data_IF_353959321049
#
_entry.id   IF_353959321049
#
_cell.length_a   1.000
_cell.length_b   1.000
_cell.length_c   1.000
_cell.angle_alpha   90.00
_cell.angle_beta   90.00
_cell.angle_gamma   90.00
#
_symmetry.space_group_name_H-M   'P 1'
#
loop_
_entity.id
_entity.type
_entity.pdbx_description
1 polymer ?
#
# COMPACT_ATOMS: atom_id res chain seq x y z
N UNK A 1 65.61 -11.19 16.32
CA UNK A 1 65.83 -11.49 14.84
C UNK A 1 64.95 -12.53 14.03
N UNK A 2 64.37 -12.67 13.39
CA UNK A 2 63.64 -11.26 12.25
C UNK A 2 62.58 -11.08 12.16
N UNK A 3 62.47 -10.05 11.66
CA UNK A 3 61.32 -8.87 11.28
C UNK A 3 61.40 -9.23 9.76
N UNK A 4 60.48 -8.96 8.39
CA UNK A 4 60.41 -9.10 7.23
C UNK A 4 59.89 -9.83 6.91
N UNK A 5 57.84 -10.03 5.96
CA UNK A 5 57.12 -9.24 5.21
C UNK A 5 55.97 -9.28 4.86
N UNK A 6 55.64 -8.28 4.59
CA UNK A 6 54.36 -8.53 3.55
C UNK A 6 53.88 -7.21 3.49
N UNK A 7 54.48 -6.10 3.05
CA UNK A 7 53.36 -5.34 2.77
C UNK A 7 52.98 -5.50 1.14
N UNK A 8 52.73 -6.44 0.61
CA UNK A 8 52.20 -6.82 -0.84
C UNK A 8 51.11 -7.52 -0.66
N UNK A 9 50.14 -7.76 0.18
CA UNK A 9 48.95 -8.02 0.04
C UNK A 9 48.26 -7.24 -0.22
N UNK A 10 48.41 -5.79 0.20
CA UNK A 10 47.10 -4.78 0.32
C UNK A 10 47.28 -3.75 -1.16
N UNK A 11 48.30 -4.05 -2.40
CA UNK A 11 47.86 -3.46 -3.36
C UNK A 11 47.27 -4.72 -4.30
N UNK A 12 47.27 -6.10 -3.83
CA UNK A 12 45.98 -7.21 -5.01
C UNK A 12 44.65 -6.78 -4.40
N UNK A 13 44.17 -6.33 -3.14
CA UNK A 13 42.90 -6.00 -3.08
C UNK A 13 42.48 -4.77 -3.73
N UNK A 14 43.46 -3.46 -3.84
CA UNK A 14 42.85 -2.61 -4.68
C UNK A 14 42.51 -2.60 -5.97
N UNK A 15 43.34 -3.06 -6.83
CA UNK A 15 43.43 -3.80 -8.10
C UNK A 15 41.93 -4.17 -8.48
N UNK A 16 41.44 -4.89 -7.30
CA UNK A 16 40.28 -6.01 -7.73
C UNK A 16 38.77 -5.01 -7.61
N UNK A 17 39.48 -4.18 -6.98
CA UNK A 17 37.65 -3.26 -6.59
C UNK A 17 37.32 -1.89 -8.01
N UNK A 18 38.26 -1.91 -8.80
CA UNK A 18 38.26 -1.14 -9.67
C UNK A 18 37.41 -1.79 -11.08
N UNK A 19 38.10 -3.37 -11.42
CA UNK A 19 37.23 -3.91 -12.23
C UNK A 19 35.95 -4.57 -11.84
N UNK A 20 35.14 -4.02 -10.99
CA UNK A 20 33.47 -4.14 -11.09
C UNK A 20 32.60 -3.26 -10.48
N UNK A 21 33.46 -1.77 -11.25
CA UNK A 21 32.86 -0.27 -11.31
C UNK A 21 32.04 -0.16 -12.62
N UNK A 22 32.43 -0.86 -13.52
CA UNK A 22 32.42 -0.27 -15.22
C UNK A 22 30.89 -1.37 -15.96
N UNK A 23 30.07 -2.29 -14.92
CA UNK A 23 29.16 -3.22 -16.00
C UNK A 23 27.71 -2.32 -15.66
N UNK A 24 27.17 -1.18 -15.10
CA UNK A 24 26.15 -1.15 -14.64
C UNK A 24 25.64 0.69 -15.49
N UNK A 25 26.18 0.34 -16.45
CA UNK A 25 25.41 1.75 -17.47
C UNK A 25 25.21 1.20 -18.32
N UNK A 26 24.10 0.58 -18.64
CA UNK A 26 22.98 -0.07 -19.73
C UNK A 26 22.18 -0.15 -19.78
N UNK A 27 21.07 0.74 -18.24
CA UNK A 27 19.76 0.57 -18.73
C UNK A 27 18.68 1.31 -19.52
N UNK A 28 18.80 0.91 -20.67
CA UNK A 28 18.12 1.63 -21.86
C UNK A 28 17.19 2.47 -21.25
N UNK A 29 16.92 3.66 -21.94
CA UNK A 29 15.73 4.24 -21.67
C UNK A 29 14.77 3.83 -22.99
N UNK A 30 13.98 2.57 -22.29
CA UNK A 30 12.90 2.62 -23.09
C UNK A 30 12.15 3.49 -23.10
N UNK A 31 11.89 4.55 -24.04
CA UNK A 31 11.21 5.21 -24.76
C UNK A 31 9.66 4.59 -24.80
N UNK A 32 8.70 4.31 -23.29
CA UNK A 32 7.31 3.73 -23.67
C UNK A 32 6.82 5.01 -24.09
N UNK A 33 6.18 5.38 -25.71
CA UNK A 33 5.35 6.33 -26.23
C UNK A 33 4.11 5.06 -26.00
N UNK A 34 3.74 5.29 -24.71
CA UNK A 34 2.23 4.83 -24.61
C UNK A 34 1.24 6.06 -24.50
N UNK A 35 0.68 6.42 -25.89
CA UNK A 35 -0.71 7.08 -26.30
C UNK A 35 -1.46 6.10 -25.58
N UNK A 36 -1.73 6.09 -24.59
CA UNK A 36 -2.69 5.82 -24.09
C UNK A 36 -3.50 7.26 -24.15
N UNK A 37 -4.60 7.21 -25.15
CA UNK A 37 -5.40 7.90 -25.30
C UNK A 37 -6.29 7.90 -23.81
N UNK A 38 -6.55 8.24 -22.64
CA UNK A 38 -7.57 8.65 -22.20
C UNK A 38 -8.49 8.54 -22.54
N UNK A 39 -9.65 7.88 -23.04
CA UNK A 39 -11.10 7.62 -22.87
C UNK A 39 -11.78 8.59 -22.07
N UNK A 40 -11.30 9.92 -22.16
CA UNK A 40 -12.36 11.12 -21.18
C UNK A 40 -13.73 10.92 -21.59
N UNK A 41 -14.55 9.95 -21.23
CA UNK A 41 -15.97 9.93 -21.19
C UNK A 41 -16.33 11.70 -20.88
N UNK A 42 -16.96 12.25 -21.51
CA UNK A 42 -17.76 13.55 -21.69
C UNK A 42 -18.80 13.31 -20.69
N UNK A 43 -19.35 13.86 -19.75
CA UNK A 43 -21.07 14.18 -19.54
C UNK A 43 -21.95 13.90 -20.98
N UNK A 44 -21.35 14.99 -22.13
CA UNK A 44 -22.20 14.52 -23.04
C UNK A 44 -22.80 12.75 -23.26
N UNK A 45 -22.05 11.98 -22.79
CA UNK A 45 -22.62 10.23 -23.32
C UNK A 45 -23.32 10.06 -22.60
N UNK A 46 -24.04 10.31 -21.41
CA UNK A 46 -24.80 10.49 -20.41
C UNK A 46 -26.24 10.38 -21.05
N UNK A 47 -26.74 11.34 -22.09
CA UNK A 47 -28.20 11.93 -22.19
C UNK A 47 -29.16 11.12 -22.67
N UNK A 48 -28.42 10.26 -23.47
CA UNK A 48 -29.50 9.45 -23.63
C UNK A 48 -30.62 8.13 -22.83
N UNK A 49 -30.37 8.22 -21.56
CA UNK A 49 -30.66 7.54 -20.12
C UNK A 49 -31.43 8.51 -19.39
N UNK A 50 -31.50 10.19 -20.27
CA UNK A 50 -32.67 10.90 -18.52
C UNK A 50 -33.86 10.86 -19.70
N UNK A 51 -34.23 10.77 -21.22
CA UNK A 51 -35.15 11.01 -21.42
C UNK A 51 -36.50 9.67 -21.41
N UNK A 52 -36.13 8.57 -21.00
CA UNK A 52 -36.86 7.34 -20.97
C UNK A 52 -37.35 7.49 -19.29
N UNK A 53 -37.38 8.28 -19.17
CA UNK A 53 -38.34 8.50 -17.26
C UNK A 53 -39.37 9.30 -17.73
N UNK A 54 -39.83 10.04 -18.60
CA UNK A 54 -40.57 10.48 -18.96
C UNK A 54 -41.97 9.94 -19.83
N UNK A 55 -42.48 8.64 -20.03
CA UNK A 55 -43.16 8.05 -20.76
C UNK A 55 -44.05 7.51 -20.04
N UNK A 56 -45.03 8.64 -19.28
CA UNK A 56 -46.32 7.83 -19.40
C UNK A 56 -47.06 6.52 -19.11
N UNK A 57 -47.17 6.35 -17.75
CA UNK A 57 -48.13 5.16 -17.18
C UNK A 57 -49.41 5.58 -17.63
N UNK A 58 -49.54 4.26 -18.54
CA UNK A 58 -50.84 4.46 -19.18
C UNK A 58 -51.45 3.17 -18.64
N UNK A 59 -52.72 2.94 -17.69
CA UNK A 59 -53.53 2.17 -16.76
C UNK A 59 -53.82 0.58 -17.63
N UNK A 60 -52.96 -0.28 -17.34
CA UNK A 60 -53.74 -1.26 -17.64
C UNK A 60 -54.46 -2.65 -15.85
N UNK A 61 -55.57 -2.51 -16.06
CA UNK A 61 -56.11 -3.07 -14.80
C UNK A 61 -55.79 -4.61 -15.33
N UNK A 62 -54.83 -4.72 -14.55
CA UNK A 62 -54.60 -6.43 -14.61
C UNK A 62 -54.83 -7.08 -13.02
N UNK A 63 -55.80 -7.87 -12.48
CA UNK A 63 -56.02 -8.22 -11.21
C UNK A 63 -54.98 -8.90 -10.84
N UNK A 64 -54.21 -8.16 -9.81
CA UNK A 64 -53.34 -8.42 -8.48
C UNK A 64 -53.30 -9.96 -8.06
N UNK A 65 -52.24 -10.69 -8.37
CA UNK A 65 -51.89 -11.91 -7.52
C UNK A 65 -51.49 -11.13 -6.45
N UNK A 66 -52.09 -11.58 -5.45
CA UNK A 66 -51.81 -11.32 -3.55
C UNK A 66 -50.47 -12.73 -3.27
N UNK A 67 -49.22 -11.42 -3.72
CA UNK A 67 -47.60 -12.33 -3.72
C UNK A 67 -46.87 -11.08 -3.03
N UNK A 68 -46.17 -11.46 -1.59
CA UNK A 68 -44.79 -11.12 -1.02
C UNK A 68 -44.96 -9.31 -1.32
N UNK A 69 -45.24 -8.46 -0.40
CA UNK A 69 -44.29 -7.07 -0.79
C UNK A 69 -42.86 -7.40 -0.39
N UNK A 70 -42.45 -6.05 -1.26
CA UNK A 70 -40.77 -5.66 -1.59
C UNK A 70 -40.60 -5.29 0.16
N UNK A 71 -40.46 -6.15 1.48
CA UNK A 71 -39.86 -5.51 2.31
C UNK A 71 -38.26 -6.18 2.58
N UNK A 72 -37.85 -7.29 1.79
CA UNK A 72 -36.37 -7.63 1.63
C UNK A 72 -35.26 -7.09 1.07
N UNK A 73 -35.53 -5.82 -0.02
CA UNK A 73 -34.39 -5.54 -0.62
C UNK A 73 -33.58 -4.49 0.16
N UNK A 74 -34.27 -3.56 0.98
CA UNK A 74 -33.50 -2.69 1.79
C UNK A 74 -32.54 -3.00 3.15
N UNK A 75 -33.33 -3.99 3.27
CA UNK A 75 -32.12 -4.99 4.50
C UNK A 75 -30.95 -5.49 3.98
N UNK A 76 -30.88 -6.10 2.57
CA UNK A 76 -29.76 -6.49 2.07
C UNK A 76 -28.47 -5.30 1.55
N UNK A 77 -29.04 -4.50 0.80
CA UNK A 77 -28.21 -3.15 0.58
C UNK A 77 -27.57 -2.83 2.24
N UNK A 78 -28.08 -2.57 3.10
CA UNK A 78 -27.36 -1.93 3.98
C UNK A 78 -27.10 -3.25 5.46
N UNK A 79 -27.18 -4.42 4.82
CA UNK A 79 -25.33 -5.21 5.63
C UNK A 79 -24.16 -5.37 4.54
N UNK A 80 -24.27 -5.10 3.03
CA UNK A 80 -23.49 -5.45 2.14
C UNK A 80 -22.52 -4.30 2.50
N UNK A 81 -23.31 -2.76 2.72
CA UNK A 81 -22.77 -1.73 3.23
C UNK A 81 -21.88 -1.59 4.17
N UNK A 82 -22.64 -2.26 5.25
CA UNK A 82 -21.86 -2.62 6.79
C UNK A 82 -20.66 -3.66 6.32
N UNK A 83 -20.66 -4.74 5.92
CA UNK A 83 -19.62 -5.36 5.86
C UNK A 83 -18.63 -4.76 4.80
N UNK A 84 -18.66 -3.81 3.88
CA UNK A 84 -17.85 -3.11 3.35
C UNK A 84 -16.88 -1.96 4.03
N UNK A 85 -17.77 -1.48 5.19
CA UNK A 85 -17.42 -0.42 6.10
C UNK A 85 -16.37 -1.17 6.61
N UNK A 86 -16.56 -2.64 7.44
CA UNK A 86 -15.96 -3.30 8.38
C UNK A 86 -14.52 -3.56 7.71
N UNK A 87 -14.83 -3.96 6.19
CA UNK A 87 -13.25 -3.91 6.01
C UNK A 87 -12.28 -3.20 5.83
N UNK A 88 -13.36 -1.52 5.36
CA UNK A 88 -12.49 -0.76 5.24
C UNK A 88 -11.57 0.04 6.10
N UNK A 89 -12.50 -0.24 7.52
CA UNK A 89 -12.12 0.19 9.03
C UNK A 89 -11.08 -0.62 9.46
N UNK A 90 -11.12 -2.22 9.01
CA UNK A 90 -10.06 -3.40 9.13
C UNK A 90 -9.00 -2.89 8.67
N UNK A 91 -9.01 -2.54 7.32
CA UNK A 91 -7.69 -2.39 6.72
C UNK A 91 -6.81 -1.04 6.40
N UNK A 92 -7.78 0.13 7.32
CA UNK A 92 -7.54 1.40 7.89
C UNK A 92 -6.47 1.42 8.95
N UNK A 93 -7.25 0.37 9.93
CA UNK A 93 -6.14 0.20 11.02
C UNK A 93 -4.83 -0.64 11.13
N UNK A 94 -5.34 -1.58 9.98
CA UNK A 94 -3.53 -1.75 9.85
C UNK A 94 -2.61 -0.97 8.82
N UNK A 95 -3.28 -0.59 7.82
CA UNK A 95 -2.07 0.47 7.47
C UNK A 95 -1.39 1.56 8.66
N UNK A 96 -2.23 1.82 9.47
CA UNK A 96 -1.52 2.83 10.40
C UNK A 96 -0.94 2.28 11.16
N UNK A 97 -1.08 1.51 11.55
CA UNK A 97 -0.47 -0.02 12.27
C UNK A 97 1.17 0.12 11.32
N UNK A 98 1.38 -0.39 10.08
CA UNK A 98 2.25 -0.43 9.47
C UNK A 98 2.95 1.25 9.29
N UNK A 99 2.04 1.76 9.04
CA UNK A 99 2.66 3.52 8.99
C UNK A 99 3.75 3.63 10.11
N UNK A 100 3.13 3.72 11.50
CA UNK A 100 3.43 4.37 12.33
C UNK A 100 4.95 3.11 12.79
N UNK A 101 4.87 1.97 12.64
CA UNK A 101 5.88 1.00 12.69
C UNK A 101 7.43 1.66 11.49
N UNK A 102 6.83 1.76 10.28
CA UNK A 102 7.82 2.25 9.38
C UNK A 102 8.41 3.75 9.78
N UNK A 103 7.30 4.58 10.58
CA UNK A 103 7.68 6.25 11.02
C UNK A 103 9.10 5.81 12.52
N UNK A 104 8.49 4.88 12.89
CA UNK A 104 9.61 4.24 14.09
C UNK A 104 10.71 3.92 13.42
N UNK A 105 10.97 2.89 12.50
CA UNK A 105 12.04 2.68 12.13
C UNK A 105 12.85 3.93 11.36
N UNK A 106 12.03 4.51 10.81
CA UNK A 106 12.67 5.96 10.52
C UNK A 106 13.36 6.61 11.23
N UNK A 107 13.13 7.34 12.36
CA UNK A 107 12.93 7.76 13.44
C UNK A 107 14.20 7.22 14.40
N UNK A 108 14.78 5.73 14.37
CA UNK A 108 15.55 4.98 14.82
C UNK A 108 16.58 5.17 14.19
N UNK A 109 16.49 5.46 12.95
CA UNK A 109 17.81 5.07 11.76
C UNK A 109 18.40 6.33 11.48
N UNK A 110 17.17 7.43 11.90
CA UNK A 110 18.30 8.53 12.18
C UNK A 110 18.83 9.24 13.37
N UNK A 111 18.26 8.74 14.31
CA UNK A 111 18.81 8.15 16.04
C UNK A 111 20.65 7.61 15.85
N UNK A 112 20.31 6.66 14.67
CA UNK A 112 21.32 6.19 14.23
C UNK A 112 22.59 6.62 13.98
N UNK A 113 22.51 7.39 12.83
CA UNK A 113 23.16 8.32 11.84
C UNK A 113 23.31 9.65 12.88
N UNK A 114 22.49 10.01 13.46
CA UNK A 114 23.28 11.23 14.49
C UNK A 114 24.71 10.25 15.65
N UNK A 115 24.26 9.07 16.07
CA UNK A 115 25.06 8.88 17.45
C UNK A 115 26.15 8.60 15.98
N UNK A 116 26.07 8.22 15.49
CA UNK A 116 27.50 7.78 14.18
C UNK A 116 28.46 9.07 13.70
N UNK A 117 27.35 10.18 13.43
CA UNK A 117 28.65 11.88 13.13
C UNK A 117 29.18 11.92 14.66
N UNK A 118 28.58 12.07 16.37
CA UNK A 118 28.77 12.30 16.91
C UNK A 118 30.23 11.67 17.20
N UNK A 119 30.70 11.23 16.64
CA UNK A 119 32.19 10.48 16.21
C UNK A 119 32.73 9.70 17.45
N UNK A 120 32.10 10.23 19.20
CA UNK A 120 32.22 9.26 20.08
C UNK A 120 32.19 8.02 19.99
N UNK A 121 32.53 7.01 20.18
CA UNK A 121 32.81 5.50 20.35
C UNK A 121 31.67 4.98 21.30
N UNK A 122 30.37 5.50 21.03
CA UNK A 122 29.26 4.88 22.39
C UNK A 122 28.82 3.30 21.28
N UNK A 123 29.54 2.40 20.94
CA UNK A 123 28.76 1.06 21.09
C UNK A 123 28.42 0.54 21.05
N UNK A 124 28.23 0.56 22.57
CA UNK A 124 26.71 0.05 23.49
C UNK A 124 25.63 0.55 22.96
N UNK A 125 25.55 2.45 22.66
CA UNK A 125 24.32 2.90 22.22
C UNK A 125 24.26 2.41 20.98
N UNK A 126 24.99 2.55 20.37
CA UNK A 126 24.75 2.34 18.65
C UNK A 126 24.34 0.75 18.09
N UNK A 127 25.01 -0.11 19.31
CA UNK A 127 24.69 -1.65 18.80
C UNK A 127 23.13 -1.77 19.97
N UNK A 128 22.50 -1.46 20.63
CA UNK A 128 21.19 -1.17 21.28
C UNK A 128 20.05 -0.64 20.27
N UNK A 129 20.87 0.66 19.27
CA UNK A 129 19.66 1.20 18.64
C UNK A 129 19.74 -0.20 17.17
N UNK A 130 21.10 -0.06 17.03
CA UNK A 130 20.62 -1.66 15.45
C UNK A 130 19.43 -2.44 16.05
N UNK A 131 20.26 -2.89 17.52
CA UNK A 131 18.91 -4.00 18.01
C UNK A 131 17.35 -3.60 17.88
N UNK A 132 16.90 -2.23 18.28
CA UNK A 132 16.03 -2.11 18.01
C UNK A 132 15.12 -1.69 16.61
N UNK A 133 16.14 -1.30 15.99
CA UNK A 133 15.94 -1.07 14.19
C UNK A 133 15.64 -2.65 13.59
N UNK A 134 16.19 -3.60 14.06
CA UNK A 134 15.98 -5.18 13.25
C UNK A 134 15.18 -5.50 14.37
N UNK A 135 14.29 -5.41 15.56
CA UNK A 135 12.93 -5.56 16.51
C UNK A 135 12.20 -4.96 16.00
N UNK A 136 12.11 -3.57 15.32
CA UNK A 136 11.17 -2.96 14.93
C UNK A 136 10.68 -3.61 13.31
N UNK A 137 11.73 -3.42 12.57
CA UNK A 137 11.71 -3.80 11.04
C UNK A 137 11.01 -5.55 11.09
N UNK A 138 11.14 -6.17 11.94
CA UNK A 138 10.73 -7.63 12.31
C UNK A 138 9.20 -7.25 12.54
N UNK A 139 8.47 -6.00 13.81
CA UNK A 139 7.47 -5.93 13.41
C UNK A 139 6.72 -5.29 12.25
N UNK A 140 7.36 -4.43 11.62
CA UNK A 140 6.97 -3.91 10.22
C UNK A 140 6.54 -5.30 9.61
N UNK A 141 7.51 -6.40 9.17
CA UNK A 141 7.38 -6.96 8.16
C UNK A 141 5.68 -7.72 8.77
N UNK A 142 5.67 -8.74 10.10
CA UNK A 142 4.20 -9.00 10.64
C UNK A 142 2.93 -8.28 10.45
N UNK A 143 3.41 -7.30 10.64
CA UNK A 143 2.03 -5.69 10.08
C UNK A 143 1.55 -5.74 8.62
N UNK A 144 2.79 -5.68 7.82
CA UNK A 144 2.10 -6.03 6.55
C UNK A 144 1.87 -6.97 6.28
N UNK A 145 2.48 -8.21 6.39
CA UNK A 145 2.07 -9.57 6.20
C UNK A 145 0.45 -9.42 7.05
N UNK A 146 -0.06 -9.42 8.19
CA UNK A 146 -1.56 -8.67 8.78
C UNK A 146 -2.06 -7.94 7.86
N UNK A 147 -1.87 -6.86 7.26
CA UNK A 147 -2.21 -5.87 6.73
C UNK A 147 -2.46 -6.98 5.10
N UNK A 148 -1.77 -7.73 4.29
CA UNK A 148 -1.99 -8.94 3.15
C UNK A 148 -3.01 -9.80 3.78
N UNK A 149 -2.82 -10.07 4.42
CA UNK A 149 -4.00 -11.21 4.82
C UNK A 149 -5.66 -10.62 5.11
N UNK A 150 -5.57 -9.06 5.86
CA UNK A 150 -7.16 -8.61 5.47
C UNK A 150 -7.10 -8.35 4.24
N UNK A 151 -6.41 -8.13 3.67
CA UNK A 151 -6.61 -7.79 2.12
C UNK A 151 -7.29 -9.31 1.00
N UNK A 152 -6.57 -9.97 1.47
CA UNK A 152 -6.62 -11.26 0.67
C UNK A 152 -8.14 -12.30 1.56
N UNK A 153 -8.31 -11.47 2.47
CA UNK A 153 -10.05 -11.83 3.41
C UNK A 153 -10.81 -11.14 2.81
N UNK A 154 -10.69 -9.65 2.39
CA UNK A 154 -11.59 -9.26 2.05
C UNK A 154 -11.99 -9.95 0.41
N UNK A 155 -10.90 -9.48 -0.43
CA UNK A 155 -10.90 -10.10 -1.74
C UNK A 155 -11.96 -11.49 -1.84
N UNK A 156 -11.14 -12.57 -0.87
CA UNK A 156 -12.39 -13.86 -0.76
C UNK A 156 -13.42 -13.49 -0.06
N UNK A 157 -14.05 -12.56 -0.08
CA UNK A 157 -15.39 -12.47 0.55
C UNK A 157 -16.45 -11.16 -0.49
N UNK A 158 -15.64 -11.25 -1.80
CA UNK A 158 -16.34 -10.26 -3.16
C UNK A 158 -16.01 -8.64 -2.69
N UNK A 159 -14.97 -8.15 -1.82
CA UNK A 159 -14.44 -6.57 -2.20
C UNK A 159 -13.62 -6.70 -2.91
N UNK A 160 -13.79 -5.64 -3.76
CA UNK A 160 -12.75 -4.98 -5.10
C UNK A 160 -11.64 -4.77 -4.55
N UNK A 161 -10.25 -5.19 -5.32
CA UNK A 161 -9.25 -4.43 -5.01
C UNK A 161 -9.38 -3.28 -5.15
N UNK A 162 -9.04 -2.06 -4.34
CA UNK A 162 -9.19 -0.52 -3.84
C UNK A 162 -10.23 -0.09 -3.62
N UNK A 163 -11.39 -1.10 -3.10
CA UNK A 163 -12.03 -0.40 -2.14
C UNK A 163 -11.99 -0.33 -0.95
N UNK A 164 -10.43 -1.04 -0.40
CA UNK A 164 -9.92 -1.26 0.80
C UNK A 164 -9.20 0.53 0.70
N UNK A 165 -8.40 1.12 -0.52
CA UNK A 165 -7.70 2.15 -0.17
C UNK A 165 -8.04 3.20 -0.07
N UNK A 166 -9.59 4.36 -0.33
CA UNK A 166 -10.34 5.23 -0.46
C UNK A 166 -10.97 5.67 0.85
N UNK A 167 -10.67 5.19 2.25
CA UNK A 167 -11.44 5.38 3.69
C UNK A 167 -10.27 6.58 4.15
N UNK A 168 -9.12 6.63 4.29
CA UNK A 168 -8.31 7.50 4.84
C UNK A 168 -8.87 8.93 4.63
N UNK A 169 -8.90 9.32 3.38
CA UNK A 169 -9.59 11.18 3.20
C UNK A 169 -10.98 10.89 3.42
N UNK A 170 -11.97 10.19 3.13
CA UNK A 170 -13.64 10.47 3.74
C UNK A 170 -14.01 10.53 4.76
N UNK A 171 -13.03 10.19 5.99
CA UNK A 171 -13.20 10.04 7.40
C UNK A 171 -12.63 11.26 8.21
N UNK A 172 -11.57 12.56 7.50
CA UNK A 172 -11.51 13.62 8.03
C UNK A 172 -12.17 14.71 7.71
N UNK A 173 -13.36 14.49 7.04
CA UNK A 173 -14.40 15.69 6.59
C UNK A 173 -15.90 15.67 7.18
N UNK A 174 -16.03 14.76 8.45
CA UNK A 174 -16.92 14.90 9.42
C UNK A 174 -16.65 14.85 11.12
#
# INVERSE_FOLDING_TARGET
MMARTSREGRLLYLACALALGAVFMSSGSYASDSSQKSLSFSNRDLQPYDDSLNHKLQEQDSPAPKGSGPRKAKTADSREQAEKEYWCKKASQQRRKVQRLNDDVSEKEQQLEEENRKGVVRHKKTAALNKEITKTRKRLKYAQDDLSAVQDEAHRKGVPPGWLSVSLNRMRNV
#
